data_IF_194460802474
#
_entry.id   IF_194460802474
#
_cell.length_a   1.000
_cell.length_b   1.000
_cell.length_c   1.000
_cell.angle_alpha   90.00
_cell.angle_beta   90.00
_cell.angle_gamma   90.00
#
_symmetry.space_group_name_H-M   'P 1'
#
loop_
_entity.id
_entity.type
_entity.pdbx_description
1 polymer ?
#
# COMPACT_ATOMS: atom_id res chain seq x y z
N UNK A 1 5.11 -0.61 -13.94
CA UNK A 1 5.54 0.78 -13.14
C UNK A 1 5.47 1.96 -14.05
N UNK A 2 4.13 2.86 -13.18
CA UNK A 2 4.11 4.23 -12.98
C UNK A 2 4.76 4.88 -12.22
N UNK A 3 5.89 5.25 -12.50
CA UNK A 3 6.62 6.20 -11.86
C UNK A 3 6.09 7.57 -12.60
N UNK A 4 5.64 8.87 -11.77
CA UNK A 4 6.16 10.61 -11.56
C UNK A 4 5.62 11.07 -10.24
N UNK A 5 5.92 12.39 -10.22
CA UNK A 5 6.12 12.99 -9.58
C UNK A 5 4.61 13.20 -8.38
N UNK A 6 4.51 12.93 -7.12
CA UNK A 6 3.45 13.00 -6.30
C UNK A 6 2.47 14.08 -6.86
N UNK A 7 0.82 13.68 -6.76
CA UNK A 7 -0.09 14.56 -6.91
C UNK A 7 -0.43 14.33 -8.58
N UNK A 8 0.21 13.55 -9.42
CA UNK A 8 -0.43 13.64 -10.80
C UNK A 8 -1.67 12.82 -11.24
N UNK A 9 -2.20 12.21 -10.64
CA UNK A 9 -3.60 11.64 -10.57
C UNK A 9 -3.18 10.22 -10.77
N UNK A 10 -1.94 9.24 -10.73
CA UNK A 10 -2.10 8.13 -11.46
C UNK A 10 -3.10 7.23 -10.24
N UNK A 11 -3.47 7.56 -8.90
CA UNK A 11 -4.32 6.93 -8.24
C UNK A 11 -5.98 7.03 -8.86
N UNK A 12 -5.81 8.17 -9.42
CA UNK A 12 -7.19 8.37 -10.33
C UNK A 12 -6.99 7.19 -11.62
N UNK A 13 -6.13 7.10 -12.22
CA UNK A 13 -5.81 6.18 -13.19
C UNK A 13 -6.27 4.64 -12.74
N UNK A 14 -5.66 4.58 -11.40
CA UNK A 14 -5.64 3.03 -10.68
C UNK A 14 -6.71 2.69 -10.51
N UNK A 15 -7.30 3.66 -10.10
CA UNK A 15 -9.23 3.24 -9.79
C UNK A 15 -9.74 3.58 -10.85
N UNK A 16 -9.70 3.83 -12.00
CA UNK A 16 -10.42 3.72 -13.06
C UNK A 16 -10.17 2.25 -13.32
N UNK A 17 -9.19 2.28 -13.76
CA UNK A 17 -8.86 0.39 -14.21
C UNK A 17 -9.43 -0.52 -13.28
N UNK A 18 -9.22 -0.79 -11.60
CA UNK A 18 -10.04 -1.36 -11.16
C UNK A 18 -11.18 -0.87 -11.19
N UNK A 19 -11.79 -0.42 -11.28
CA UNK A 19 -13.60 -0.11 -11.45
C UNK A 19 -13.88 -1.05 -12.87
N UNK A 20 -12.99 -0.72 -14.17
CA UNK A 20 -13.47 -1.47 -15.49
C UNK A 20 -12.97 -2.73 -15.58
N UNK A 21 -11.95 -3.23 -14.11
CA UNK A 21 -11.65 -4.86 -13.99
C UNK A 21 -12.67 -5.27 -13.04
N UNK A 22 -13.82 -5.26 -13.06
CA UNK A 22 -14.68 -6.23 -11.98
C UNK A 22 -14.72 -7.53 -12.41
N UNK A 23 -14.06 -8.09 -13.38
CA UNK A 23 -14.40 -9.56 -13.24
C UNK A 23 -12.86 -9.74 -12.76
N UNK A 24 -11.92 -8.91 -12.38
CA UNK A 24 -10.73 -9.03 -12.12
C UNK A 24 -10.83 -9.20 -10.79
N UNK A 25 -9.89 -10.46 -10.16
CA UNK A 25 -9.46 -10.91 -8.60
C UNK A 25 -8.41 -9.64 -8.15
N UNK A 26 -8.10 -8.28 -7.97
CA UNK A 26 -7.25 -8.05 -7.53
C UNK A 26 -6.95 -8.00 -5.71
N UNK A 27 -6.15 -8.24 -5.63
CA UNK A 27 -5.40 -7.87 -4.51
C UNK A 27 -4.10 -7.07 -4.06
N UNK A 28 -4.27 -6.29 -3.09
CA UNK A 28 -3.01 -5.37 -2.62
C UNK A 28 -3.68 -4.12 -1.85
N UNK A 29 -3.34 -3.20 -1.98
CA UNK A 29 -3.75 -1.90 -1.14
C UNK A 29 -3.33 -0.16 -2.37
N UNK A 30 -3.46 0.64 -1.47
CA UNK A 30 -3.35 1.97 -1.47
C UNK A 30 -2.68 2.45 -0.13
N UNK A 31 -1.88 3.71 0.11
CA UNK A 31 -2.03 4.71 1.30
C UNK A 31 -2.11 5.90 1.43
N UNK A 32 -3.27 6.12 1.68
CA UNK A 32 -4.33 7.50 2.18
C UNK A 32 -3.21 8.01 2.99
N UNK A 33 -3.68 9.33 2.81
CA UNK A 33 -3.13 10.82 4.04
C UNK A 33 -4.30 10.68 4.68
N UNK A 34 -4.31 10.74 5.94
CA UNK A 34 -4.60 11.12 7.40
C UNK A 34 -4.26 13.04 7.23
N UNK A 35 -5.42 13.20 7.13
CA UNK A 35 -4.99 14.83 7.29
C UNK A 35 -6.23 15.36 8.28
N UNK A 36 -5.63 16.60 9.46
CA UNK A 36 -6.12 17.23 10.24
C UNK A 36 -5.87 18.72 9.84
N UNK A 37 -6.93 19.43 9.71
CA UNK A 37 -6.82 21.01 9.69
C UNK A 37 -5.76 21.54 8.73
N UNK A 38 -5.93 20.69 7.59
CA UNK A 38 -4.81 21.18 6.09
C UNK A 38 -3.73 20.52 6.65
N UNK A 39 -3.37 19.99 7.83
CA UNK A 39 -1.90 19.03 7.88
C UNK A 39 -2.21 17.76 7.94
N UNK A 40 -0.55 17.23 7.23
CA UNK A 40 -0.96 15.77 7.34
C UNK A 40 -0.65 15.05 8.52
N UNK A 41 -1.33 14.52 8.79
CA UNK A 41 -1.16 13.45 10.59
C UNK A 41 -1.14 12.61 10.54
N UNK A 42 -0.92 11.65 9.27
CA UNK A 42 -0.59 9.96 9.14
C UNK A 42 -0.84 9.44 8.17
N UNK A 43 -0.47 8.41 8.35
CA UNK A 43 -1.16 7.18 6.58
C UNK A 43 -1.70 6.35 6.96
N UNK A 44 -2.61 5.57 5.99
CA UNK A 44 -3.22 4.29 6.56
C UNK A 44 -3.12 3.42 4.85
N UNK A 45 -3.17 2.28 5.20
CA UNK A 45 -3.25 1.63 4.16
C UNK A 45 -4.39 1.12 4.08
N UNK A 46 -5.15 1.23 2.60
CA UNK A 46 -6.26 1.09 2.56
C UNK A 46 -6.59 -0.50 0.77
N UNK A 47 -7.10 -1.53 1.56
CA UNK A 47 -6.81 -2.72 0.50
C UNK A 47 -8.19 -2.70 -0.49
N UNK A 48 -8.19 -3.35 -1.03
CA UNK A 48 -9.04 -3.20 -2.26
C UNK A 48 -10.75 -4.50 -1.57
N UNK A 49 -10.32 -4.86 -0.73
CA UNK A 49 -11.68 -5.41 0.10
C UNK A 49 -12.54 -4.70 1.23
N UNK A 50 -11.82 -3.49 0.77
CA UNK A 50 -12.11 -2.17 2.49
C UNK A 50 -11.05 -2.11 3.40
N UNK A 51 -11.15 -3.20 3.94
CA UNK A 51 -9.86 -3.44 5.20
C UNK A 51 -8.38 -2.02 5.08
N UNK A 52 -8.44 -1.44 6.38
CA UNK A 52 -7.72 -0.50 6.91
C UNK A 52 -7.01 -0.61 7.77
N UNK A 53 -5.55 -0.26 7.80
CA UNK A 53 -4.68 -0.21 8.66
C UNK A 53 -3.64 1.21 8.65
N UNK A 54 -3.44 1.55 10.05
CA UNK A 54 -2.93 3.02 10.51
C UNK A 54 -1.69 2.60 10.40
N UNK A 55 -0.72 2.91 9.40
CA UNK A 55 0.51 2.24 9.51
C UNK A 55 1.40 3.54 9.86
N UNK A 56 1.31 4.66 9.97
CA UNK A 56 1.80 5.69 10.18
C UNK A 56 0.73 7.17 11.05
N UNK A 57 1.59 7.63 12.34
CA UNK A 57 0.99 8.80 12.67
C UNK A 57 2.05 10.07 13.62
N UNK A 58 1.60 10.95 13.58
CA UNK A 58 2.37 11.53 14.62
C UNK A 58 2.31 12.02 16.03
N UNK A 59 1.54 11.34 16.74
CA UNK A 59 1.24 10.98 17.88
C UNK A 59 2.02 9.55 18.11
N UNK A 60 1.98 8.53 17.28
CA UNK A 60 3.07 7.51 17.49
C UNK A 60 4.34 7.30 18.30
N UNK A 61 4.43 6.52 18.96
CA UNK A 61 5.98 6.46 19.43
C UNK A 61 7.08 6.18 18.47
N UNK A 62 8.47 6.71 18.55
CA UNK A 62 9.33 7.31 17.73
C UNK A 62 10.26 5.20 17.88
N UNK A 63 9.66 4.26 17.69
CA UNK A 63 10.77 2.95 17.93
C UNK A 63 10.86 3.24 16.32
N UNK A 64 10.27 3.43 15.09
CA UNK A 64 10.23 3.17 13.73
C UNK A 64 9.99 4.05 13.46
N UNK A 65 10.46 5.55 12.61
CA UNK A 65 10.21 6.45 11.81
C UNK A 65 10.96 7.54 10.83
N UNK A 66 10.05 7.79 10.38
CA UNK A 66 9.53 8.43 8.42
C UNK A 66 9.46 9.79 8.76
N UNK A 67 10.54 10.61 8.97
CA UNK A 67 10.43 12.27 9.25
C UNK A 67 9.78 12.60 10.25
N UNK A 68 8.72 12.93 10.77
CA UNK A 68 8.09 13.21 11.79
C UNK A 68 6.85 12.28 12.17
N UNK A 69 6.37 11.31 11.60
CA UNK A 69 5.61 10.17 11.78
C UNK A 69 6.55 8.78 12.62
N UNK A 70 5.88 8.07 13.65
CA UNK A 70 6.27 7.10 14.13
C UNK A 70 5.28 6.42 13.49
N UNK A 71 6.17 4.69 12.68
CA UNK A 71 5.81 3.81 11.78
C UNK A 71 5.28 2.64 13.13
N UNK A 72 3.73 2.13 12.88
CA UNK A 72 3.44 0.60 13.00
C UNK A 72 3.88 -0.50 12.55
N UNK A 73 5.42 -0.97 12.40
CA UNK A 73 5.75 -1.52 11.09
C UNK A 73 4.83 -3.19 11.35
N UNK A 74 4.38 -3.81 12.45
CA UNK A 74 3.56 -4.44 13.24
C UNK A 74 1.99 -4.12 12.08
N UNK A 75 1.62 -3.19 12.24
CA UNK A 75 0.56 -3.03 10.87
C UNK A 75 0.93 -3.34 9.81
N UNK A 76 1.82 -2.80 8.94
CA UNK A 76 2.54 -3.00 8.01
C UNK A 76 2.18 -4.40 7.80
N UNK A 77 2.80 -5.08 8.57
CA UNK A 77 3.38 -6.82 8.63
C UNK A 77 1.65 -7.73 8.32
N UNK A 78 1.03 -7.14 8.78
CA UNK A 78 -0.17 -7.53 9.24
C UNK A 78 -1.48 -7.37 7.92
N UNK A 79 -1.37 -6.16 7.48
CA UNK A 79 -1.81 -5.97 6.22
C UNK A 79 -1.19 -6.42 4.67
N UNK A 80 0.61 -6.92 4.67
CA UNK A 80 1.13 -7.17 4.05
C UNK A 80 0.57 -8.39 3.57
N UNK A 81 0.51 -9.40 5.22
CA UNK A 81 0.49 -10.63 4.95
C UNK A 81 -1.40 -10.69 4.54
N UNK A 82 -2.03 -10.08 4.92
CA UNK A 82 -4.14 -9.82 4.57
C UNK A 82 -4.13 -9.89 3.06
N UNK A 83 -3.45 -8.95 2.31
CA UNK A 83 -3.35 -7.93 0.65
C UNK A 83 -2.47 -8.60 -0.02
N UNK A 84 -1.28 -9.18 0.31
CA UNK A 84 0.06 -9.68 -0.92
C UNK A 84 0.04 -10.88 -0.75
N UNK A 85 -0.05 -12.02 0.35
CA UNK A 85 -0.42 -13.19 0.90
C UNK A 85 -0.71 -13.59 -0.63
N UNK A 86 -0.50 -15.42 -0.57
CA UNK A 86 -1.01 -16.19 -1.30
C UNK A 86 -2.23 -16.48 -1.85
N UNK A 87 -2.63 -16.08 -2.37
CA UNK A 87 -4.34 -15.72 -2.14
C UNK A 87 -4.99 -16.55 -3.63
N UNK A 88 -5.84 -17.54 -3.42
CA UNK A 88 -6.56 -17.88 -4.89
C UNK A 88 -6.99 -17.35 -5.61
N UNK A 89 -7.00 -17.19 -7.30
CA UNK A 89 -7.65 -16.86 -8.54
C UNK A 89 -7.46 -15.38 -8.31
N UNK A 90 -7.01 -14.57 -7.35
CA UNK A 90 -5.56 -13.69 -7.25
C UNK A 90 -5.12 -13.51 -9.14
N UNK A 91 -5.66 -12.44 -10.31
CA UNK A 91 -5.11 -12.54 -11.24
C UNK A 91 -4.37 -10.83 -11.67
N UNK A 92 -4.22 -9.72 -10.53
CA UNK A 92 -3.43 -8.47 -10.23
C UNK A 92 -3.25 -8.51 -8.82
N UNK A 93 -2.12 -7.80 -9.09
CA UNK A 93 -1.32 -7.21 -7.87
C UNK A 93 -2.00 -5.70 -8.07
N UNK A 94 -2.39 -4.74 -7.32
CA UNK A 94 -2.13 -3.32 -7.61
C UNK A 94 -1.75 -2.58 -5.85
N UNK A 95 -0.53 -2.20 -6.12
CA UNK A 95 0.14 -1.77 -4.70
C UNK A 95 0.58 -0.33 -5.18
N UNK A 96 0.10 0.75 -4.44
CA UNK A 96 -0.06 2.27 -4.86
C UNK A 96 0.61 2.64 -3.21
N UNK A 97 1.34 3.13 -2.22
CA UNK A 97 2.95 3.47 -3.08
C UNK A 97 4.33 2.63 -2.36
N UNK A 98 5.09 1.83 -2.75
CA UNK A 98 6.07 1.38 -2.35
C UNK A 98 7.19 1.98 -1.66
N UNK A 99 6.32 2.86 -0.40
CA UNK A 99 7.60 3.93 -0.09
C UNK A 99 8.60 3.06 0.78
N UNK A 100 8.96 3.94 1.45
CA UNK A 100 10.14 3.76 2.88
C UNK A 100 9.30 3.19 3.92
N UNK A 101 8.40 4.05 4.46
CA UNK A 101 7.25 3.15 5.16
C UNK A 101 7.20 1.88 5.25
N UNK A 102 6.39 1.44 4.12
CA UNK A 102 6.01 0.12 4.09
C UNK A 102 7.43 -0.85 4.08
N UNK A 103 8.73 -0.35 3.42
CA UNK A 103 10.08 -1.30 3.18
C UNK A 103 10.43 -1.11 4.94
N UNK A 104 9.88 -0.70 5.48
CA UNK A 104 10.60 -0.82 7.12
C UNK A 104 10.10 -2.17 7.91
N UNK A 105 8.85 -3.04 6.58
CA UNK A 105 8.41 -4.32 7.42
C UNK A 105 9.30 -5.42 6.10
N UNK A 106 9.85 -5.92 6.75
CA UNK A 106 10.56 -7.38 5.97
C UNK A 106 9.24 -8.36 5.73
N UNK A 107 8.57 -8.38 6.11
CA UNK A 107 7.22 -9.38 5.48
C UNK A 107 6.94 -8.63 4.10
N UNK A 108 6.37 -7.22 4.24
CA UNK A 108 6.51 -6.40 3.19
C UNK A 108 7.49 -6.90 1.65
N UNK A 109 8.10 -6.60 2.10
CA UNK A 109 9.57 -6.55 1.38
C UNK A 109 9.74 -8.40 0.68
N UNK A 110 9.26 -9.16 1.66
CA UNK A 110 9.34 -10.51 1.36
C UNK A 110 8.03 -10.57 0.23
N UNK A 111 7.39 -10.86 0.30
CA UNK A 111 5.51 -10.04 0.16
C UNK A 111 5.92 -9.45 -1.86
N UNK A 112 6.81 -8.15 -2.18
CA UNK A 112 6.98 -7.74 -2.97
C UNK A 112 7.83 -8.42 -3.78
N UNK A 113 9.19 -8.88 -3.43
CA UNK A 113 10.00 -9.59 -4.40
C UNK A 113 9.23 -10.94 -4.62
N UNK A 114 8.51 -11.92 -4.04
CA UNK A 114 7.75 -12.67 -4.37
C UNK A 114 6.37 -12.24 -5.60
N UNK A 115 6.09 -11.37 -5.33
CA UNK A 115 5.28 -10.59 -6.48
C UNK A 115 5.63 -10.87 -7.80
N UNK A 116 7.16 -9.51 -7.54
CA UNK A 116 7.78 -9.33 -8.51
C UNK A 116 8.98 -10.60 -9.73
N UNK A 117 8.73 -11.59 -8.55
CA UNK A 117 9.36 -12.80 -8.99
C UNK A 117 8.39 -13.73 -9.80
N UNK A 118 6.86 -13.45 -9.75
CA UNK A 118 5.54 -14.37 -9.66
C UNK A 118 5.13 -14.10 -11.61
N UNK A 119 4.59 -14.93 -11.71
CA UNK A 119 3.50 -14.67 -13.13
C UNK A 119 1.95 -13.83 -12.96
N UNK A 120 1.71 -13.55 -11.46
CA UNK A 120 0.61 -12.65 -11.50
C UNK A 120 0.85 -11.11 -11.75
N UNK A 121 0.56 -10.46 -13.02
CA UNK A 121 0.49 -8.94 -13.34
C UNK A 121 0.86 -7.82 -11.69
N UNK A 122 1.89 -7.04 -11.76
CA UNK A 122 1.96 -6.38 -10.64
C UNK A 122 1.97 -4.85 -11.16
N UNK A 123 0.85 -3.77 -10.70
CA UNK A 123 0.89 -2.43 -10.70
C UNK A 123 1.33 -1.77 -10.00
N UNK A 124 2.24 -1.30 -9.96
CA UNK A 124 2.74 -0.01 -8.40
C UNK A 124 3.56 0.84 -9.02
N UNK A 125 3.09 1.74 -7.80
CA UNK A 125 3.69 3.02 -7.67
C UNK A 125 5.19 3.01 -6.61
N UNK A 126 5.94 4.05 -7.09
CA UNK A 126 7.43 4.26 -6.41
C UNK A 126 7.34 5.82 -6.13
#
# INVERSE_FOLDING_TARGET
MLTASPGTGKTTVIRRLAERLADVRIAGFYTAEIRARGERRGFRLVAYDASKALIAHVERPKTHRVGKYGVDVAAIDRAADATLGPQAGVTLYLVDEIGKMECLSARFVAHMRRILDGRVPLIATV
#
